data_IF_084934783156
#
_entry.id   IF_084934783156
#
_cell.length_a   1.000
_cell.length_b   1.000
_cell.length_c   1.000
_cell.angle_alpha   90.00
_cell.angle_beta   90.00
_cell.angle_gamma   90.00
#
_symmetry.space_group_name_H-M   'P 1'
#
loop_
_entity.id
_entity.type
_entity.pdbx_description
1 polymer ?
#
# COMPACT_ATOMS: atom_id res chain seq x y z
N UNK A 1 13.54 -18.29 -14.82
CA UNK A 1 12.88 -17.38 -13.54
C UNK A 1 13.38 -17.18 -12.53
N UNK A 2 13.87 -15.97 -12.19
CA UNK A 2 14.66 -14.93 -11.66
C UNK A 2 14.17 -14.79 -9.91
N UNK A 3 15.00 -15.71 -9.49
CA UNK A 3 14.51 -15.47 -7.98
C UNK A 3 14.79 -14.72 -7.30
N UNK A 4 15.75 -13.57 -7.61
CA UNK A 4 15.82 -12.04 -6.73
C UNK A 4 14.56 -11.30 -7.32
N UNK A 5 14.13 -11.15 -8.47
CA UNK A 5 13.05 -10.55 -9.24
C UNK A 5 11.61 -11.29 -8.43
N UNK A 6 11.94 -12.44 -7.97
CA UNK A 6 10.97 -12.86 -7.15
C UNK A 6 10.84 -13.16 -5.48
N UNK A 7 11.47 -12.39 -5.22
CA UNK A 7 11.85 -11.99 -3.69
C UNK A 7 11.21 -10.46 -3.96
N UNK A 8 11.43 -9.97 -4.71
CA UNK A 8 10.96 -8.41 -4.37
C UNK A 8 9.53 -7.92 -4.96
N UNK A 9 9.11 -9.45 -5.36
CA UNK A 9 7.22 -9.06 -5.75
C UNK A 9 6.44 -9.29 -3.80
N UNK A 10 7.28 -10.21 -3.03
CA UNK A 10 6.97 -10.88 -1.76
C UNK A 10 6.61 -9.08 -1.05
N UNK A 11 7.43 -8.41 -0.91
CA UNK A 11 7.90 -6.60 -0.17
C UNK A 11 6.42 -6.22 -0.33
N UNK A 12 6.16 -6.05 -1.94
CA UNK A 12 4.79 -5.48 -2.86
C UNK A 12 3.84 -5.89 -2.34
N UNK A 13 3.68 -7.51 -2.08
CA UNK A 13 2.74 -7.76 -2.03
C UNK A 13 2.26 -7.89 -0.22
N UNK A 14 3.07 -7.97 0.57
CA UNK A 14 3.08 -7.64 1.69
C UNK A 14 2.62 -5.68 2.25
N UNK A 15 3.69 -5.02 0.98
CA UNK A 15 2.79 -3.60 1.04
C UNK A 15 1.03 -3.66 1.30
N UNK A 16 1.01 -4.38 -0.02
CA UNK A 16 -0.66 -4.35 -0.66
C UNK A 16 -1.36 -5.07 0.38
N UNK A 17 -0.73 -5.96 1.35
CA UNK A 17 -1.98 -6.54 2.33
C UNK A 17 -1.77 -5.28 3.30
N UNK A 18 -0.68 -5.00 3.91
CA UNK A 18 -0.93 -3.76 5.10
C UNK A 18 -1.99 -2.70 4.57
N UNK A 19 -1.98 -2.31 2.88
CA UNK A 19 -2.58 -1.00 2.51
C UNK A 19 -3.94 -1.35 2.75
N UNK A 20 -4.24 -2.52 2.65
CA UNK A 20 -5.78 -3.21 3.06
C UNK A 20 -6.44 -2.58 4.20
N UNK A 21 -5.78 -2.83 4.83
CA UNK A 21 -6.16 -2.80 6.87
C UNK A 21 -6.73 -1.54 7.29
N UNK A 22 -6.03 -0.57 5.98
CA UNK A 22 -6.38 0.66 6.50
C UNK A 22 -8.16 0.88 5.61
N UNK A 23 -8.90 0.64 6.59
CA UNK A 23 -10.25 0.91 6.43
C UNK A 23 -10.72 2.04 5.13
N UNK A 24 -10.01 2.81 5.25
CA UNK A 24 -10.62 4.56 5.01
C UNK A 24 -9.77 4.10 3.01
N UNK A 25 -9.06 3.40 2.63
CA UNK A 25 -8.43 3.40 1.48
C UNK A 25 -8.77 2.10 0.81
N UNK A 26 -9.08 0.88 1.53
CA UNK A 26 -10.25 0.06 1.03
C UNK A 26 -11.32 0.23 0.61
N UNK A 27 -11.94 1.00 1.41
CA UNK A 27 -13.81 1.10 1.41
C UNK A 27 -13.85 2.52 0.18
N UNK A 28 -12.31 2.96 -0.01
CA UNK A 28 -12.38 4.43 -1.28
C UNK A 28 -13.40 5.17 -0.64
N UNK A 29 -13.57 5.70 0.77
CA UNK A 29 -14.53 6.46 0.87
C UNK A 29 -14.40 7.90 0.59
N UNK A 30 -13.09 8.34 0.00
CA UNK A 30 -12.68 9.66 -0.26
C UNK A 30 -13.68 9.95 -1.90
N UNK A 31 -14.51 11.00 -1.53
CA UNK A 31 -14.75 11.71 -3.05
C UNK A 31 -14.09 11.97 -3.87
N UNK A 32 -12.94 12.52 -3.68
CA UNK A 32 -11.95 13.23 -4.40
C UNK A 32 -10.89 12.61 -4.16
N UNK A 33 -10.09 11.83 -5.86
CA UNK A 33 -8.62 11.33 -6.06
C UNK A 33 -7.91 11.85 -5.39
N UNK A 34 -7.63 13.31 -5.72
CA UNK A 34 -6.91 13.82 -4.91
C UNK A 34 -6.90 13.43 -3.23
N UNK A 35 -7.50 13.31 -2.34
CA UNK A 35 -6.92 12.87 -0.88
C UNK A 35 -7.42 11.70 -0.82
N UNK A 36 -7.70 10.84 -1.90
CA UNK A 36 -7.69 9.06 -1.87
C UNK A 36 -6.03 9.16 -2.25
N UNK A 37 -5.63 9.76 -3.15
CA UNK A 37 -4.33 9.30 -3.46
C UNK A 37 -2.97 9.92 -2.31
N UNK A 38 -3.24 11.20 -1.48
CA UNK A 38 -2.90 11.35 -0.83
C UNK A 38 -2.92 10.32 0.56
N UNK A 39 -4.04 10.32 1.28
CA UNK A 39 -4.52 8.61 1.95
C UNK A 39 -3.41 7.57 1.75
N UNK A 40 -3.51 7.17 0.42
CA UNK A 40 -2.88 6.01 -0.10
C UNK A 40 -1.09 6.38 -0.25
N UNK A 41 -0.63 7.46 -0.17
CA UNK A 41 0.86 7.78 0.03
C UNK A 41 1.40 7.75 1.67
N UNK A 42 0.07 8.68 1.89
CA UNK A 42 0.42 8.38 3.94
C UNK A 42 0.86 6.94 4.14
N UNK A 43 -0.02 6.22 3.89
CA UNK A 43 -0.23 5.22 4.24
C UNK A 43 0.91 4.06 4.00
N UNK A 44 1.48 4.25 2.50
CA UNK A 44 2.32 3.85 2.01
C UNK A 44 3.93 3.71 2.28
N UNK A 45 3.92 5.42 3.07
CA UNK A 45 5.31 6.10 4.17
C UNK A 45 5.25 4.89 5.15
N UNK A 46 3.63 5.00 6.59
CA UNK A 46 3.98 4.43 7.01
C UNK A 46 4.38 3.12 6.81
N UNK A 47 3.41 2.38 6.20
CA UNK A 47 4.39 0.73 5.73
C UNK A 47 5.62 0.85 5.86
N UNK A 48 6.21 1.76 5.06
CA UNK A 48 7.40 1.61 4.61
C UNK A 48 8.39 2.07 6.17
N UNK A 49 7.85 2.68 6.73
CA UNK A 49 8.85 3.28 8.04
C UNK A 49 8.80 1.99 9.29
N UNK A 50 7.49 1.24 8.71
CA UNK A 50 7.22 0.42 10.16
C UNK A 50 7.91 -1.57 9.67
N UNK A 51 8.09 -1.09 8.21
CA UNK A 51 8.87 -2.57 7.79
C UNK A 51 10.15 -3.26 8.87
#
# INVERSE_FOLDING_TARGET
>A
FDPEAYKQRNLVERMFCRLKDWRRVATRYDKLAAIFASAVFIAAIIIWWAQ
#
